data_IF_708948849138
#
_entry.id   IF_708948849138
#
_cell.length_a   1.000
_cell.length_b   1.000
_cell.length_c   1.000
_cell.angle_alpha   90.00
_cell.angle_beta   90.00
_cell.angle_gamma   90.00
#
_symmetry.space_group_name_H-M   'P 1'
#
loop_
_entity.id
_entity.type
_entity.pdbx_description
1 polymer ?
#
# COMPACT_ATOMS: atom_id res chain seq x y z
N UNK A 1 54.44 16.21 43.31
CA UNK A 1 54.21 15.26 41.92
C UNK A 1 52.67 15.02 42.42
N UNK A 2 51.60 15.99 41.57
CA UNK A 2 50.27 15.86 41.87
C UNK A 2 49.95 14.84 40.63
N UNK A 3 49.68 13.93 40.56
CA UNK A 3 48.77 13.23 39.38
C UNK A 3 47.32 13.68 39.51
N UNK A 4 46.87 14.71 38.63
CA UNK A 4 45.24 15.04 38.86
C UNK A 4 44.59 14.58 37.38
N UNK A 5 43.96 13.43 37.47
CA UNK A 5 43.19 12.40 36.17
C UNK A 5 41.98 13.22 36.45
N UNK A 6 41.60 13.46 35.26
CA UNK A 6 40.20 14.34 35.17
C UNK A 6 39.40 13.47 34.89
N UNK A 7 38.16 13.50 35.40
CA UNK A 7 36.85 12.63 35.89
C UNK A 7 36.31 12.44 34.56
N UNK A 8 36.61 11.06 34.41
CA UNK A 8 35.79 10.35 32.98
C UNK A 8 33.99 10.85 33.01
N UNK A 9 34.23 11.70 31.76
CA UNK A 9 32.84 11.86 31.57
C UNK A 9 32.11 10.69 31.07
N UNK A 10 31.52 10.19 32.18
CA UNK A 10 30.48 9.04 31.30
C UNK A 10 29.14 9.67 30.59
N UNK A 11 29.96 9.50 29.01
CA UNK A 11 28.26 10.09 28.36
C UNK A 11 27.25 9.10 28.34
N UNK A 12 25.99 10.30 28.84
CA UNK A 12 24.96 8.75 28.83
C UNK A 12 24.65 8.64 27.74
N UNK A 13 24.70 7.64 27.13
CA UNK A 13 23.84 7.64 26.03
C UNK A 13 22.87 6.77 26.39
N UNK A 14 21.74 7.50 26.70
CA UNK A 14 20.84 7.30 27.02
C UNK A 14 19.54 8.19 26.44
N UNK A 15 18.95 8.44 25.61
CA UNK A 15 17.87 9.35 25.14
C UNK A 15 18.18 9.92 24.04
N UNK A 16 18.12 8.93 22.97
CA UNK A 16 18.60 9.27 21.36
C UNK A 16 17.94 7.50 20.44
N UNK A 17 16.87 7.39 20.95
CA UNK A 17 16.22 6.23 20.15
C UNK A 17 14.50 6.66 19.76
N UNK A 18 14.61 7.65 20.14
CA UNK A 18 13.08 8.15 19.75
C UNK A 18 12.74 8.75 18.44
N UNK A 19 13.64 9.30 18.00
CA UNK A 19 13.13 10.36 16.70
C UNK A 19 14.27 9.77 15.79
N UNK A 20 14.66 9.25 15.43
CA UNK A 20 15.29 8.10 14.40
C UNK A 20 14.66 8.03 13.19
N UNK A 21 14.38 9.80 12.81
CA UNK A 21 13.24 9.52 11.42
C UNK A 21 14.35 9.08 10.15
N UNK A 22 13.62 8.28 9.98
CA UNK A 22 14.34 7.65 8.96
C UNK A 22 14.20 8.73 7.16
N UNK A 23 15.10 9.40 7.41
CA UNK A 23 15.20 10.11 5.85
C UNK A 23 15.63 9.08 4.41
N UNK A 24 14.26 8.50 4.05
CA UNK A 24 14.50 7.71 2.66
C UNK A 24 15.40 8.48 1.90
N UNK A 25 16.34 7.92 0.99
CA UNK A 25 16.61 8.10 -0.43
C UNK A 25 15.49 8.62 -1.17
N UNK A 26 15.63 9.60 -2.36
CA UNK A 26 14.50 9.80 -3.57
C UNK A 26 14.17 8.19 -3.98
N UNK A 27 15.53 7.37 -3.97
CA UNK A 27 14.90 5.99 -4.91
C UNK A 27 14.58 5.01 -3.54
N UNK A 28 14.85 5.47 -2.04
CA UNK A 28 14.56 4.15 -1.21
C UNK A 28 12.98 4.37 -0.70
N UNK A 29 12.54 5.70 -1.18
CA UNK A 29 11.06 5.70 -0.89
C UNK A 29 10.29 5.05 -1.52
N UNK A 30 10.13 5.25 -2.91
CA UNK A 30 9.33 4.74 -3.52
C UNK A 30 9.51 3.18 -3.16
N UNK A 31 10.82 2.83 -3.31
CA UNK A 31 11.17 1.10 -3.28
C UNK A 31 10.45 0.70 -1.80
N UNK A 32 10.80 1.30 -0.33
CA UNK A 32 10.31 1.01 0.27
C UNK A 32 8.53 1.01 0.33
N UNK A 33 7.87 2.13 -0.62
CA UNK A 33 6.28 2.11 -0.69
C UNK A 33 6.04 0.97 -1.32
N UNK A 34 6.35 0.16 -2.63
CA UNK A 34 6.21 -0.67 -3.40
C UNK A 34 6.43 -2.07 -2.72
N UNK A 35 7.39 -2.16 -1.65
CA UNK A 35 7.49 -3.34 -0.59
C UNK A 35 6.26 -3.73 0.23
N UNK A 36 5.90 -2.66 1.08
CA UNK A 36 4.89 -2.19 1.96
C UNK A 36 3.50 -2.29 1.23
N UNK A 37 3.08 -2.53 0.00
CA UNK A 37 1.88 -2.15 -0.67
C UNK A 37 1.77 -3.64 -1.26
N UNK A 38 3.28 -4.09 -1.66
CA UNK A 38 3.03 -5.53 -1.75
C UNK A 38 2.73 -6.61 -0.73
N UNK A 39 3.74 -6.39 0.18
CA UNK A 39 3.11 -6.70 1.98
C UNK A 39 1.95 -7.08 1.91
N UNK A 40 1.12 -5.89 2.10
CA UNK A 40 0.01 -5.62 2.46
C UNK A 40 -1.15 -6.15 1.47
N UNK A 41 -0.59 -6.18 -0.11
CA UNK A 41 -1.59 -7.05 -0.70
C UNK A 41 -1.68 -8.74 -0.78
N UNK A 42 -0.68 -9.41 -0.15
CA UNK A 42 -0.13 -10.58 -0.14
C UNK A 42 -0.55 -10.66 1.51
N UNK A 43 -0.50 -10.41 2.52
CA UNK A 43 -1.21 -10.44 3.52
C UNK A 43 -2.60 -10.27 3.67
N UNK A 44 -3.87 -10.23 2.87
CA UNK A 44 -5.00 -10.22 2.36
C UNK A 44 -5.81 -9.03 2.90
N UNK A 45 -5.42 -8.01 2.23
CA UNK A 45 -6.09 -6.60 2.32
C UNK A 45 -7.75 -7.31 1.83
N UNK A 46 -8.66 -6.34 1.89
CA UNK A 46 -9.86 -6.63 1.69
C UNK A 46 -9.83 -6.86 0.14
N UNK A 47 -10.89 -8.04 -1.02
CA UNK A 47 -10.96 -7.69 -2.06
C UNK A 47 -11.09 -6.31 -2.63
N UNK A 48 -12.46 -5.57 -1.76
CA UNK A 48 -12.64 -3.97 -2.17
C UNK A 48 -11.37 -3.21 -2.66
N UNK A 49 -10.30 -3.44 -1.74
CA UNK A 49 -8.91 -3.14 -1.96
C UNK A 49 -8.18 -3.14 -2.46
N UNK A 50 -8.13 -4.64 -3.40
CA UNK A 50 -6.99 -5.09 -4.14
C UNK A 50 -6.82 -4.21 -5.65
N UNK A 51 -7.69 -3.88 -6.10
CA UNK A 51 -7.12 -3.15 -7.08
C UNK A 51 -6.53 -1.76 -7.19
N UNK A 52 -7.35 -1.22 -6.12
CA UNK A 52 -6.35 -0.03 -5.55
C UNK A 52 -5.20 -0.23 -5.08
N UNK A 53 -4.38 -1.49 -4.18
CA UNK A 53 -3.53 -2.05 -3.99
C UNK A 53 -2.55 -2.53 -5.26
N UNK A 54 -3.26 -2.97 -6.15
CA UNK A 54 -2.44 -3.39 -7.23
C UNK A 54 -1.78 -2.28 -8.19
N UNK A 55 -2.92 -1.15 -8.20
CA UNK A 55 -2.71 0.05 -9.38
C UNK A 55 -0.95 0.90 -8.22
N UNK A 56 -1.59 1.15 -7.31
CA UNK A 56 -0.23 2.03 -6.67
C UNK A 56 1.04 1.31 -6.68
N UNK A 57 0.82 -0.06 -6.42
CA UNK A 57 2.09 -0.85 -6.51
C UNK A 57 2.68 -0.34 -7.85
N UNK A 58 2.20 -0.79 -9.32
CA UNK A 58 2.31 -0.91 -10.76
C UNK A 58 3.56 0.72 -10.47
N UNK A 59 2.42 1.97 -9.95
CA UNK A 59 2.74 2.99 -9.97
C UNK A 59 4.00 3.48 -9.38
N UNK A 60 4.60 2.50 -8.23
CA UNK A 60 5.52 3.39 -7.45
C UNK A 60 6.76 2.11 -7.81
N UNK A 61 6.54 1.57 -8.89
CA UNK A 61 7.66 0.10 -9.64
C UNK A 61 7.55 1.38 -10.94
N UNK A 62 6.47 1.41 -11.57
CA UNK A 62 6.90 2.53 -12.73
C UNK A 62 7.67 3.65 -12.13
N UNK A 63 7.36 4.22 -11.20
CA UNK A 63 8.66 5.69 -11.01
C UNK A 63 9.25 4.84 -10.68
N UNK A 64 10.35 4.07 -10.07
CA UNK A 64 11.33 3.61 -10.45
C UNK A 64 12.17 2.83 -11.55
N UNK A 65 11.12 2.61 -12.35
CA UNK A 65 12.06 2.26 -13.63
C UNK A 65 11.81 3.60 -14.58
N UNK A 66 11.11 4.50 -14.46
CA UNK A 66 10.90 5.39 -15.53
C UNK A 66 12.19 6.73 -15.06
N UNK A 67 11.56 7.15 -13.71
CA UNK A 67 12.68 8.62 -13.15
C UNK A 67 13.75 8.13 -12.60
N UNK A 68 14.39 6.85 -12.02
CA UNK A 68 15.46 6.26 -11.75
C UNK A 68 16.11 5.64 -12.83
N UNK A 69 16.32 5.91 -14.00
CA UNK A 69 17.38 5.43 -14.94
C UNK A 69 18.42 6.62 -14.98
N UNK A 70 19.78 5.89 -13.90
CA UNK A 70 20.92 6.41 -14.07
C UNK A 70 21.80 5.92 -12.95
N UNK A 71 22.94 5.99 -13.00
CA UNK A 71 24.25 5.28 -12.23
C UNK A 71 23.47 4.71 -11.00
N UNK A 72 23.06 5.15 -10.10
CA UNK A 72 22.73 4.53 -9.02
C UNK A 72 21.95 3.41 -8.78
N UNK A 73 21.20 2.37 -9.61
CA UNK A 73 20.93 1.38 -9.96
C UNK A 73 21.76 0.61 -10.71
N UNK A 74 22.22 -1.43 -10.45
CA UNK A 74 22.84 -1.79 -10.99
C UNK A 74 21.70 -2.51 -12.42
N UNK A 75 22.36 -2.90 -13.84
CA UNK A 75 21.42 -3.42 -14.64
C UNK A 75 20.79 -4.30 -13.99
N UNK A 76 21.05 -5.52 -13.17
CA UNK A 76 20.00 -6.43 -13.01
C UNK A 76 19.33 -6.14 -11.73
N UNK A 77 19.10 -5.06 -11.46
CA UNK A 77 18.34 -4.24 -10.63
C UNK A 77 17.40 -3.72 -11.38
N UNK A 78 17.69 -2.93 -12.31
CA UNK A 78 16.67 -2.44 -13.48
C UNK A 78 15.83 -3.56 -14.05
N UNK A 79 16.59 -4.48 -14.09
CA UNK A 79 15.59 -5.50 -14.89
C UNK A 79 14.78 -6.30 -13.98
N UNK A 80 15.02 -6.11 -13.28
CA UNK A 80 14.22 -7.21 -11.84
C UNK A 80 12.99 -5.84 -11.97
N UNK A 81 13.08 -4.78 -11.51
CA UNK A 81 12.35 -3.80 -11.45
C UNK A 81 11.56 -3.63 -12.63
N UNK A 82 12.09 -3.94 -13.94
CA UNK A 82 11.03 -3.92 -15.25
C UNK A 82 10.06 -5.02 -14.83
N UNK A 83 10.78 -6.38 -14.69
CA UNK A 83 9.87 -7.15 -14.84
C UNK A 83 8.57 -7.30 -13.64
N UNK A 84 9.25 -6.99 -11.99
CA UNK A 84 8.10 -6.38 -11.31
C UNK A 84 7.16 -5.61 -12.02
N UNK A 85 7.77 -4.27 -12.72
CA UNK A 85 6.32 -3.83 -13.12
C UNK A 85 5.06 -3.86 -13.81
N UNK A 86 5.98 -4.90 -15.04
CA UNK A 86 5.16 -5.80 -15.98
C UNK A 86 4.34 -6.62 -15.09
N UNK A 87 4.37 -7.42 -14.43
CA UNK A 87 3.68 -8.15 -13.36
C UNK A 87 2.84 -7.75 -12.68
N UNK A 88 2.73 -6.28 -11.81
CA UNK A 88 2.41 -5.53 -11.09
C UNK A 88 1.01 -5.11 -11.80
N UNK A 89 1.49 -4.32 -13.19
CA UNK A 89 0.83 -3.74 -13.82
C UNK A 89 0.10 -4.91 -14.89
N UNK A 90 -0.22 -5.90 -15.44
CA UNK A 90 -0.82 -7.15 -15.45
C UNK A 90 -1.66 -7.29 -14.42
N UNK A 91 -1.32 -7.34 -13.11
CA UNK A 91 -2.06 -8.02 -11.73
C UNK A 91 -3.66 -6.64 -11.53
N UNK A 92 -3.43 -5.14 -11.49
CA UNK A 92 -4.01 -4.21 -11.63
C UNK A 92 -4.74 -3.95 -12.93
N UNK A 93 -4.16 -4.42 -14.14
CA UNK A 93 -5.86 -5.12 -15.26
C UNK A 93 -6.44 -5.66 -15.43
N UNK A 94 -6.04 -6.76 -14.54
CA UNK A 94 -6.92 -8.02 -14.11
C UNK A 94 -7.67 -7.50 -13.18
N UNK A 95 -7.25 -6.94 -11.92
CA UNK A 95 -8.19 -6.76 -11.12
C UNK A 95 -9.01 -5.54 -11.31
N UNK A 96 -9.23 -4.18 -12.33
CA UNK A 96 -9.77 -3.62 -12.75
C UNK A 96 -11.07 -4.25 -13.81
N UNK A 97 -10.75 -5.78 -14.94
CA UNK A 97 -11.63 -6.29 -15.51
C UNK A 97 -12.40 -7.18 -14.45
N UNK A 98 -12.19 -7.53 -13.47
CA UNK A 98 -12.79 -8.56 -12.32
C UNK A 98 -14.01 -7.36 -11.62
N UNK A 99 -13.85 -6.20 -11.81
CA UNK A 99 -14.58 -4.97 -11.12
C UNK A 99 -15.52 -4.57 -12.47
N UNK A 100 -15.46 -4.84 -13.72
CA UNK A 100 -16.16 -4.32 -14.50
C UNK A 100 -17.26 -5.57 -14.77
N UNK A 101 -16.31 -7.08 -14.69
CA UNK A 101 -17.19 -8.16 -15.07
C UNK A 101 -18.74 -8.43 -13.41
N UNK A 102 -18.11 -8.06 -12.52
CA UNK A 102 -19.22 -7.80 -11.93
C UNK A 102 -20.10 -6.58 -11.49
N UNK A 103 -20.14 -5.75 -12.30
CA UNK A 103 -20.83 -4.80 -12.36
C UNK A 103 -22.08 -5.24 -13.53
N UNK A 104 -21.61 -5.87 -14.56
CA UNK A 104 -21.94 -6.42 -15.71
C UNK A 104 -23.27 -7.47 -15.27
N UNK A 105 -22.74 -8.40 -14.09
CA UNK A 105 -23.54 -9.32 -14.12
C UNK A 105 -24.69 -8.54 -13.08
N UNK A 106 -24.50 -7.75 -12.09
CA UNK A 106 -25.37 -7.06 -11.32
C UNK A 106 -26.78 -6.39 -11.82
N UNK A 107 -25.92 -5.89 -13.52
CA UNK A 107 -27.17 -5.28 -14.15
C UNK A 107 -28.23 -5.77 -14.77
N UNK A 108 -27.83 -7.03 -15.01
CA UNK A 108 -28.59 -8.62 -15.26
C UNK A 108 -29.93 -8.85 -14.61
N UNK A 109 -29.46 -8.92 -13.28
CA UNK A 109 -30.45 -9.21 -12.66
C UNK A 109 -31.34 -8.04 -11.70
N UNK A 110 -32.04 -6.89 -12.73
CA UNK A 110 -32.51 -5.53 -12.15
C UNK A 110 -34.07 -6.16 -12.38
N UNK A 111 -34.40 -7.25 -12.74
CA UNK A 111 -35.65 -7.21 -12.75
C UNK A 111 -36.33 -8.44 -11.29
N UNK A 112 -36.24 -7.41 -10.32
CA UNK A 112 -36.75 -8.23 -9.36
C UNK A 112 -37.94 -7.10 -8.79
N UNK A 113 -39.19 -7.53 -8.13
CA UNK A 113 -39.94 -6.47 -7.85
C UNK A 113 -39.46 -6.26 -6.41
N UNK A 114 -39.71 -4.51 -6.89
CA UNK A 114 -39.30 -4.38 -5.57
C UNK A 114 -39.95 -4.60 -4.17
N UNK A 115 -39.11 -4.82 -2.87
CA UNK A 115 -39.65 -5.65 -2.04
C UNK A 115 -40.16 -3.97 -1.26
N UNK A 116 -41.12 -3.92 -1.05
CA UNK A 116 -42.28 -3.57 -0.54
C UNK A 116 -41.42 -3.22 0.94
N UNK A 117 -40.80 -1.78 1.71
CA UNK A 117 -40.25 -2.22 2.45
C UNK A 117 -41.63 -1.82 3.73
N UNK A 118 -42.17 -2.81 3.97
CA UNK A 118 -43.77 -2.50 4.84
C UNK A 118 -42.57 -2.42 6.35
N UNK A 119 -42.42 -0.96 6.67
CA UNK A 119 -42.20 -0.01 7.58
C UNK A 119 -43.81 0.44 7.88
N UNK A 120 -44.67 -0.15 8.35
CA UNK A 120 -45.66 0.00 8.86
C UNK A 120 -45.55 -0.10 9.89
N UNK A 121 -45.30 0.14 11.44
CA UNK A 121 -45.49 -0.10 12.82
C UNK A 121 -47.17 -0.38 13.28
N UNK A 122 -47.27 -1.41 13.60
CA UNK A 122 -48.77 -1.21 13.79
C UNK A 122 -48.84 -0.46 14.96
N UNK A 123 -49.72 0.69 14.83
CA UNK A 123 -50.20 2.22 15.88
C UNK A 123 -51.07 1.03 16.60
N UNK A 124 -50.75 0.95 18.11
CA UNK A 124 -51.50 -0.03 18.92
C UNK A 124 -52.30 1.31 19.87
N UNK A 125 -53.21 1.22 19.19
CA UNK A 125 -55.07 1.90 19.84
C UNK A 125 -54.84 1.39 21.12
N UNK A 126 -54.84 2.05 22.30
CA UNK A 126 -54.62 2.12 23.60
C UNK A 126 -55.95 2.74 23.79
N UNK A 127 -57.17 1.78 23.84
CA UNK A 127 -58.08 2.34 24.93
C UNK A 127 -57.86 1.67 26.14
#
# INVERSE_FOLDING_TARGET
MHDDAPPSQRKTAAASSRDEEYVLSETEAPLATAMALMTGYALGCCEAHKPLMADRVADALGHLVHHMQGPKLSSDMQRLLLRLYERWSAEAARQEQSRHGSCAASASESTLPTPHVLWHAPQETLQ
#
